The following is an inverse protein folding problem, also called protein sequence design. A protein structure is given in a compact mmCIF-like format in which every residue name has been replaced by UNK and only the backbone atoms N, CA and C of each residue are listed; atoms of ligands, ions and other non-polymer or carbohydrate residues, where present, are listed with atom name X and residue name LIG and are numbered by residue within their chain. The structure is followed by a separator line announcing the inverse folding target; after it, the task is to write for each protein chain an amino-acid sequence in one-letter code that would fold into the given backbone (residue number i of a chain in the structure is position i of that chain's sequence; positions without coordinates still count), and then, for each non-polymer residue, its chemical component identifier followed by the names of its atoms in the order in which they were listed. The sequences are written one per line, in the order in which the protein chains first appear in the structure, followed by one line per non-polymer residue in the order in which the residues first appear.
data_IF_376967492616
#
_entry.id   IF_376967492616
#
_cell.length_a   1.000
_cell.length_b   1.000
_cell.length_c   1.000
_cell.angle_alpha   90.00
_cell.angle_beta   90.00
_cell.angle_gamma   90.00
#
_symmetry.space_group_name_H-M   'P 1'
#
loop_
_entity.id
_entity.type
_entity.pdbx_description
1 polymer ?
#
# COMPACT_ATOMS: atom_id res chain seq x y z
N UNK A 1 7.06 20.24 7.27
CA UNK A 1 7.26 19.78 5.44
C UNK A 1 6.95 18.44 5.76
N UNK A 2 7.96 17.51 6.16
CA UNK A 2 8.05 16.23 5.74
C UNK A 2 6.59 15.14 6.39
N UNK A 3 6.85 15.63 7.73
CA UNK A 3 5.40 15.33 8.55
C UNK A 3 4.17 14.92 7.69
N UNK A 4 3.94 16.29 7.10
CA UNK A 4 2.47 16.68 6.93
C UNK A 4 2.50 15.62 5.41
N UNK A 5 3.24 16.13 4.29
CA UNK A 5 3.79 15.25 3.12
C UNK A 5 3.54 13.59 3.15
N UNK A 6 3.96 13.20 4.74
CA UNK A 6 4.03 11.62 4.76
C UNK A 6 2.17 11.68 5.33
N UNK A 7 1.74 12.26 6.33
CA UNK A 7 0.47 12.06 6.42
C UNK A 7 -0.53 12.80 5.18
N UNK A 8 -0.39 13.31 3.79
CA UNK A 8 -1.48 13.04 3.27
C UNK A 8 -1.11 11.99 1.92
N UNK A 9 0.27 11.55 2.54
CA UNK A 9 0.28 10.08 1.18
C UNK A 9 -0.06 8.86 1.87
N UNK A 10 -0.24 8.68 3.37
CA UNK A 10 -1.06 8.25 3.75
C UNK A 10 -2.41 8.09 3.84
N UNK A 11 -2.98 9.32 3.94
CA UNK A 11 -4.09 9.44 3.93
C UNK A 11 -4.93 9.21 2.66
N UNK A 12 -4.02 9.79 1.39
CA UNK A 12 -4.44 9.27 0.06
C UNK A 12 -4.29 7.26 -0.42
N UNK A 13 -3.43 6.90 0.60
CA UNK A 13 -3.16 5.74 0.31
C UNK A 13 -4.48 4.77 0.81
N UNK A 14 -5.29 5.57 2.01
CA UNK A 14 -6.20 4.94 2.75
C UNK A 14 -7.07 5.58 1.85
N UNK A 15 -7.53 6.53 1.33
CA UNK A 15 -8.74 6.77 0.70
C UNK A 15 -9.25 5.74 -0.76
N UNK A 16 -7.86 4.43 -0.91
CA UNK A 16 -7.89 3.68 -1.95
C UNK A 16 -8.58 2.39 -1.77
N UNK A 17 -8.61 2.64 -0.22
CA UNK A 17 -9.40 1.13 0.15
C UNK A 17 -10.27 0.55 -0.08
N UNK A 18 -11.52 1.61 -0.36
CA UNK A 18 -12.70 1.21 -0.88
C UNK A 18 -12.18 0.60 -2.56
N UNK A 19 -12.17 1.58 -3.14
CA UNK A 19 -11.77 1.00 -4.55
C UNK A 19 -10.88 -0.57 -4.61
N UNK A 20 -10.32 -0.56 -3.55
CA UNK A 20 -9.30 -2.15 -3.61
C UNK A 20 -10.50 -2.98 -3.16
N UNK A 21 -11.55 -2.85 -2.25
CA UNK A 21 -12.41 -3.51 -1.58
C UNK A 21 -13.52 -3.88 -3.10
N UNK A 22 -14.13 -2.66 -3.90
CA UNK A 22 -14.81 -2.95 -4.74
C UNK A 22 -14.34 -4.06 -6.06
N UNK A 23 -13.11 -4.22 -6.21
CA UNK A 23 -12.23 -4.70 -6.85
C UNK A 23 -12.26 -6.01 -6.24
N UNK A 24 -12.20 -6.04 -5.10
CA UNK A 24 -11.91 -7.11 -4.33
C UNK A 24 -13.21 -8.28 -4.66
N UNK A 25 -14.59 -7.42 -4.57
CA UNK A 25 -15.78 -8.07 -4.68
C UNK A 25 -16.30 -8.43 -6.09
N UNK A 26 -15.10 -8.15 -7.39
CA UNK A 26 -15.44 -8.24 -8.75
C UNK A 26 -14.17 -9.27 -9.11
N UNK A 27 -12.93 -9.45 -9.22
CA UNK A 27 -11.61 -9.67 -9.20
C UNK A 27 -11.97 -11.32 -9.81
N UNK A 28 -12.74 -11.48 -9.31
CA UNK A 28 -12.56 -13.04 -9.62
C UNK A 28 -13.46 -13.86 -10.95
N UNK A 29 -14.35 -12.98 -11.46
CA UNK A 29 -15.07 -12.74 -12.70
C UNK A 29 -14.27 -13.05 -14.12
N UNK A 30 -12.74 -12.51 -13.71
CA UNK A 30 -11.93 -12.44 -14.97
C UNK A 30 -10.31 -13.09 -14.47
N UNK A 31 -11.07 -14.76 -13.26
CA UNK A 31 -9.84 -15.44 -13.04
C UNK A 31 -10.03 -16.65 -14.70
N UNK A 32 -8.74 -16.67 -15.12
CA UNK A 32 -8.78 -17.93 -16.21
C UNK A 32 -9.55 -19.19 -15.96
N UNK A 33 -9.03 -19.37 -14.68
CA UNK A 33 -9.88 -20.79 -14.19
C UNK A 33 -9.59 -20.71 -12.42
N UNK A 34 -11.11 -20.76 -11.97
CA UNK A 34 -11.62 -20.71 -10.20
C UNK A 34 -10.55 -21.26 -9.56
N UNK A 35 -10.33 -22.53 -9.95
CA UNK A 35 -9.57 -23.61 -9.38
C UNK A 35 -8.04 -23.14 -9.58
N UNK A 36 -7.45 -22.33 -9.67
CA UNK A 36 -6.02 -22.26 -10.21
C UNK A 36 -5.62 -20.81 -9.43
N UNK A 37 -5.21 -20.88 -8.01
CA UNK A 37 -4.50 -19.90 -7.21
C UNK A 37 -3.89 -18.92 -8.05
N UNK A 38 -3.83 -17.79 -7.48
CA UNK A 38 -3.57 -16.84 -8.36
C UNK A 38 -3.30 -16.32 -9.55
N UNK A 39 -3.92 -16.78 -10.06
CA UNK A 39 -4.51 -16.73 -11.99
C UNK A 39 -4.93 -14.88 -12.03
N UNK A 40 -5.26 -14.53 -13.17
CA UNK A 40 -5.62 -13.45 -13.48
C UNK A 40 -5.56 -12.28 -12.86
N UNK A 41 -6.46 -11.68 -12.18
CA UNK A 41 -6.31 -10.14 -11.67
C UNK A 41 -6.35 -9.83 -10.11
N UNK A 42 -6.49 -11.75 -9.20
CA UNK A 42 -6.07 -11.68 -8.16
C UNK A 42 -4.86 -11.09 -7.31
N UNK A 43 -3.90 -11.65 -8.30
CA UNK A 43 -2.36 -11.44 -8.18
C UNK A 43 -2.12 -10.00 -7.87
N UNK A 44 -3.40 -8.95 -9.09
CA UNK A 44 -2.35 -7.73 -9.32
C UNK A 44 -3.26 -6.91 -8.17
N UNK A 45 -4.57 -7.22 -7.46
CA UNK A 45 -5.22 -6.41 -6.38
C UNK A 45 -4.26 -7.35 -4.98
N UNK A 46 -4.00 -8.12 -5.43
CA UNK A 46 -2.98 -8.52 -4.16
C UNK A 46 -1.89 -7.58 -3.64
N UNK A 47 -1.18 -7.52 -4.99
CA UNK A 47 -0.09 -6.34 -5.23
C UNK A 47 -0.49 -4.96 -5.07
N UNK A 48 -1.02 -4.51 -5.61
CA UNK A 48 -1.89 -3.32 -5.20
C UNK A 48 -1.89 -3.13 -3.58
N UNK A 49 -2.76 -3.81 -2.99
CA UNK A 49 -3.02 -3.57 -1.72
C UNK A 49 -1.69 -3.78 -0.81
N UNK A 50 -0.93 -4.57 -1.11
CA UNK A 50 0.16 -4.93 -0.41
C UNK A 50 0.76 -3.58 -0.74
N UNK A 51 1.01 -2.78 -1.43
CA UNK A 51 1.56 -1.89 -1.93
C UNK A 51 1.75 -0.27 -1.25
N UNK A 52 0.15 -0.36 -1.13
CA UNK A 52 -0.54 0.90 -0.34
C UNK A 52 -0.03 -0.04 1.05
N UNK A 53 -0.60 -0.55 1.90
CA UNK A 53 -0.46 -1.06 3.27
C UNK A 53 1.02 -1.04 3.70
N UNK A 54 2.24 -1.25 2.62
CA UNK A 54 3.22 -0.74 2.79
C UNK A 54 3.77 0.80 2.86
N UNK A 55 3.41 1.32 1.74
CA UNK A 55 3.31 2.92 1.84
C UNK A 55 3.07 3.32 3.08
N UNK A 56 1.45 2.96 3.62
CA UNK A 56 1.01 3.57 5.00
C UNK A 56 2.08 3.09 6.11
N UNK A 57 3.08 1.94 6.48
CA UNK A 57 3.58 1.16 7.27
C UNK A 57 4.96 1.90 6.91
N UNK A 58 5.44 2.40 6.11
CA UNK A 58 6.83 3.02 5.75
C UNK A 58 6.12 4.88 6.04
N UNK A 59 5.72 5.40 5.81
CA UNK A 59 5.04 6.47 5.93
C UNK A 59 4.90 6.75 7.72
N UNK A 60 4.03 5.76 8.25
CA UNK A 60 3.88 5.71 9.90
C UNK A 60 5.20 5.74 10.36
N UNK A 61 6.49 5.09 10.02
CA UNK A 61 7.79 4.50 10.33
C UNK A 61 8.65 5.90 9.85
N UNK A 62 8.66 6.69 8.96
CA UNK A 62 9.65 7.98 8.69
C UNK A 62 8.67 9.02 10.17
N UNK A 63 7.75 8.93 9.87
CA UNK A 63 7.27 9.99 10.78
C UNK A 63 7.12 9.85 12.67
N UNK A 64 7.51 8.54 12.79
CA UNK A 64 7.56 8.13 14.09
C UNK A 64 9.14 8.21 14.21
N UNK A 65 10.04 8.02 13.64
CA UNK A 65 11.18 7.49 13.71
C UNK A 65 12.70 8.52 13.40
N UNK A 66 11.64 9.63 12.42
CA UNK A 66 12.54 10.28 12.10
C UNK A 66 13.63 11.20 12.90
N UNK A 67 13.58 11.40 14.53
CA UNK A 67 14.17 12.17 15.31
C UNK A 67 15.12 11.08 15.74
N UNK A 68 14.89 9.94 15.92
CA UNK A 68 15.97 8.86 16.01
C UNK A 68 17.11 9.09 15.69
N UNK A 69 18.24 8.69 16.57
CA UNK A 69 19.73 9.16 15.82
C UNK A 69 20.03 7.71 15.02
N UNK A 70 19.46 6.35 14.92
CA UNK A 70 19.48 5.51 14.15
C UNK A 70 18.64 5.69 13.09
N UNK A 71 18.16 6.75 12.57
CA UNK A 71 17.16 6.98 11.69
C UNK A 71 17.90 7.60 10.31
N UNK A 72 17.73 6.91 9.34
CA UNK A 72 19.08 7.10 7.81
C UNK A 72 18.11 7.55 6.71
N UNK A 73 17.83 8.82 6.62
CA UNK A 73 17.01 10.19 5.33
C UNK A 73 17.52 9.28 4.71
N UNK A 74 18.55 9.18 4.17
CA UNK A 74 18.84 8.68 2.38
C UNK A 74 18.50 7.32 2.59
N UNK A 75 18.21 6.55 3.44
CA UNK A 75 17.83 5.05 3.39
C UNK A 75 16.29 5.05 3.16
N UNK A 76 15.63 6.61 3.82
CA UNK A 76 13.90 5.84 4.36
C UNK A 76 13.27 7.40 3.15
N UNK A 77 14.20 8.28 2.67
CA UNK A 77 13.40 9.15 2.08
C UNK A 77 14.18 9.49 0.83
N UNK A 78 15.00 8.24 0.09
CA UNK A 78 15.80 8.42 -1.05
C UNK A 78 14.82 8.03 -2.19
#
# INVERSE_FOLDING_TARGET
RLVGAMKLIQEHARSLEPVISGFAAIYHHFDFDPHIPANGYRSLVKVVRCCLLHIIHKGRYITTNRRSIFFRVAHNAG
#
